data_IF_216040323356
#
_entry.id   IF_216040323356
#
_cell.length_a   1.000
_cell.length_b   1.000
_cell.length_c   1.000
_cell.angle_alpha   90.00
_cell.angle_beta   90.00
_cell.angle_gamma   90.00
#
_symmetry.space_group_name_H-M   'P 1'
#
loop_
_entity.id
_entity.type
_entity.pdbx_description
1 polymer ?
#
# COMPACT_ATOMS: atom_id res chain seq x y z
N UNK A 1 -27.83 74.52 64.45
CA UNK A 1 -27.09 74.30 63.08
C UNK A 1 -26.62 73.10 62.95
N UNK A 2 -26.89 72.01 63.27
CA UNK A 2 -26.00 70.92 63.48
C UNK A 2 -26.50 69.77 62.98
N UNK A 3 -26.50 69.45 61.84
CA UNK A 3 -26.22 67.57 60.92
C UNK A 3 -26.25 68.28 59.58
N UNK A 4 -25.80 68.78 58.86
CA UNK A 4 -24.99 68.85 57.32
C UNK A 4 -24.26 67.60 57.10
N UNK A 5 -23.03 67.32 58.16
CA UNK A 5 -21.77 67.33 57.62
C UNK A 5 -21.84 65.96 57.87
N UNK A 6 -22.65 65.01 59.11
CA UNK A 6 -22.88 63.72 59.04
C UNK A 6 -23.93 63.44 57.84
N UNK A 7 -24.50 63.78 57.16
CA UNK A 7 -25.05 63.04 55.54
C UNK A 7 -24.47 63.39 54.81
N UNK A 8 -23.30 64.30 54.36
CA UNK A 8 -22.58 64.48 53.51
C UNK A 8 -21.36 62.68 53.70
N UNK A 9 -21.05 62.72 55.13
CA UNK A 9 -20.21 61.66 54.93
C UNK A 9 -20.84 60.18 55.05
N UNK A 10 -22.22 59.36 55.60
CA UNK A 10 -23.03 58.55 55.35
C UNK A 10 -23.56 58.65 54.03
N UNK A 11 -23.78 59.14 53.01
CA UNK A 11 -24.03 59.71 51.95
C UNK A 11 -23.20 59.66 50.81
N UNK A 12 -21.64 59.60 51.22
CA UNK A 12 -20.61 59.76 50.44
C UNK A 12 -19.86 57.83 50.79
N UNK A 13 -19.95 57.62 52.04
CA UNK A 13 -19.94 56.47 52.63
C UNK A 13 -20.82 55.11 51.31
N UNK A 14 -21.58 55.50 51.64
CA UNK A 14 -23.37 54.39 50.99
C UNK A 14 -23.01 54.48 49.50
N UNK A 15 -22.45 55.77 48.75
CA UNK A 15 -22.12 55.85 47.53
C UNK A 15 -20.82 55.28 46.87
N UNK A 16 -19.97 55.05 47.62
CA UNK A 16 -18.92 54.42 47.74
C UNK A 16 -18.89 52.93 47.76
N UNK A 17 -19.66 52.58 48.78
CA UNK A 17 -20.32 51.22 49.01
C UNK A 17 -21.07 50.66 47.82
N UNK A 18 -21.93 51.33 47.33
CA UNK A 18 -22.46 51.06 46.01
C UNK A 18 -21.82 50.58 44.88
N UNK A 19 -20.86 51.96 44.74
CA UNK A 19 -19.97 51.76 43.15
C UNK A 19 -19.09 50.15 43.29
N UNK A 20 -18.29 49.91 45.04
CA UNK A 20 -17.67 49.09 44.81
C UNK A 20 -18.43 47.59 44.45
N UNK A 21 -19.79 47.30 45.22
CA UNK A 21 -20.52 46.57 44.93
C UNK A 21 -20.71 46.45 43.19
N UNK A 22 -20.89 47.65 42.55
CA UNK A 22 -21.33 47.57 41.03
C UNK A 22 -19.98 47.19 40.72
N UNK A 23 -18.69 47.46 40.87
CA UNK A 23 -17.62 47.07 40.36
C UNK A 23 -17.49 45.48 40.81
N UNK A 24 -17.83 44.60 41.63
CA UNK A 24 -17.36 43.41 41.90
C UNK A 24 -18.47 42.63 41.01
N UNK A 25 -19.51 43.36 40.91
CA UNK A 25 -20.57 42.39 40.06
C UNK A 25 -20.32 42.52 38.08
N UNK A 26 -19.57 43.67 38.68
CA UNK A 26 -19.44 43.79 36.79
C UNK A 26 -18.05 43.10 36.53
N UNK A 27 -17.08 43.01 37.33
CA UNK A 27 -16.00 42.37 36.76
C UNK A 27 -16.34 40.86 37.39
N UNK A 28 -17.17 40.11 38.07
CA UNK A 28 -17.81 39.16 37.98
C UNK A 28 -18.48 38.39 37.02
N UNK A 29 -18.90 39.17 36.46
CA UNK A 29 -19.76 38.91 35.55
C UNK A 29 -19.55 38.83 33.98
N UNK A 30 -18.25 39.79 33.88
CA UNK A 30 -16.57 39.61 32.32
C UNK A 30 -16.42 38.23 32.90
N UNK A 31 -16.21 37.81 33.70
CA UNK A 31 -15.38 36.78 33.72
C UNK A 31 -16.34 35.50 33.17
N UNK A 32 -17.66 35.13 33.69
CA UNK A 32 -18.59 34.48 33.18
C UNK A 32 -18.80 34.46 31.75
N UNK A 33 -18.88 36.10 31.10
CA UNK A 33 -19.03 35.67 29.56
C UNK A 33 -17.59 35.76 28.73
N UNK A 34 -16.87 35.98 29.07
CA UNK A 34 -15.29 35.79 28.89
C UNK A 34 -14.71 34.10 28.97
N UNK A 35 -15.66 33.13 29.25
CA UNK A 35 -15.43 31.86 29.21
C UNK A 35 -15.83 31.29 27.70
N UNK A 36 -14.41 31.13 27.50
CA UNK A 36 -14.29 30.70 26.00
C UNK A 36 -15.36 29.20 26.08
N UNK A 37 -16.69 29.29 24.96
CA UNK A 37 -17.05 28.36 24.51
C UNK A 37 -16.49 26.91 24.30
N UNK A 38 -16.63 25.82 25.18
CA UNK A 38 -15.94 24.23 24.72
C UNK A 38 -16.79 23.53 23.78
N UNK A 39 -16.51 24.01 22.69
CA UNK A 39 -16.95 22.87 21.67
C UNK A 39 -16.45 21.50 21.83
N UNK A 40 -17.58 20.77 21.47
CA UNK A 40 -16.85 19.38 21.61
C UNK A 40 -16.48 18.83 20.59
N UNK A 41 -15.05 18.23 20.70
CA UNK A 41 -14.37 18.13 19.65
C UNK A 41 -14.68 16.59 18.86
N UNK A 42 -15.00 16.79 17.03
CA UNK A 42 -14.95 15.91 16.85
C UNK A 42 -14.85 13.88 17.06
N UNK A 43 -15.20 13.43 17.70
CA UNK A 43 -14.92 11.92 17.78
C UNK A 43 -14.09 11.23 16.61
N UNK A 44 -12.65 10.87 16.23
CA UNK A 44 -12.21 10.46 15.54
C UNK A 44 -12.19 8.80 15.05
N UNK A 45 -12.57 8.35 14.65
CA UNK A 45 -13.12 7.00 14.54
C UNK A 45 -11.73 6.18 14.86
N UNK A 46 -11.78 4.45 15.44
CA UNK A 46 -10.77 4.12 15.61
C UNK A 46 -9.98 3.86 14.46
N UNK A 47 -9.07 3.51 14.07
CA UNK A 47 -7.64 3.08 13.06
C UNK A 47 -7.76 1.84 13.13
N UNK A 48 -8.28 1.44 11.85
CA UNK A 48 -8.41 -0.15 11.15
C UNK A 48 -7.23 -1.01 10.95
N UNK A 49 -6.93 -1.59 11.22
CA UNK A 49 -5.53 -2.21 11.30
C UNK A 49 -4.95 -2.62 10.05
N UNK A 50 -4.42 -2.75 8.88
CA UNK A 50 -4.17 -3.33 7.64
C UNK A 50 -2.64 -3.87 7.50
N UNK A 51 -2.56 -5.43 7.27
CA UNK A 51 -1.29 -5.68 6.63
C UNK A 51 -0.94 -5.31 5.14
N UNK A 52 0.38 -4.37 5.19
CA UNK A 52 1.21 -4.29 4.27
C UNK A 52 2.29 -5.26 3.46
N UNK A 53 2.47 -4.99 2.60
CA UNK A 53 4.13 -5.35 1.91
C UNK A 53 4.94 -4.96 1.27
N UNK A 54 6.14 -4.84 1.57
CA UNK A 54 7.41 -3.54 0.39
C UNK A 54 7.19 -4.20 -1.12
N UNK A 55 6.72 -3.72 -2.15
CA UNK A 55 6.51 -3.71 -3.30
C UNK A 55 8.02 -3.84 -3.76
N UNK A 56 8.74 -4.41 -4.47
CA UNK A 56 10.49 -4.90 -5.35
C UNK A 56 10.04 -4.85 -6.61
N UNK A 57 11.31 -4.47 -7.25
CA UNK A 57 11.29 -4.75 -8.86
C UNK A 57 12.41 -6.04 -8.94
N UNK A 58 11.79 -6.66 -9.61
CA UNK A 58 13.02 -7.82 -9.47
C UNK A 58 12.88 -8.50 -10.50
N UNK A 59 13.42 -9.26 -11.45
CA UNK A 59 13.35 -10.10 -12.84
C UNK A 59 12.92 -11.36 -12.84
N UNK A 60 11.87 -11.59 -13.22
CA UNK A 60 11.15 -12.97 -13.25
C UNK A 60 10.89 -13.36 -14.50
N UNK A 61 11.62 -14.99 -14.95
CA UNK A 61 12.09 -15.21 -16.00
C UNK A 61 10.49 -15.78 -16.65
N UNK A 62 10.58 -15.27 -17.54
CA UNK A 62 8.66 -15.93 -18.31
C UNK A 62 9.34 -17.24 -19.28
N UNK A 63 9.20 -18.61 -19.10
CA UNK A 63 9.14 -19.53 -19.85
C UNK A 63 8.20 -20.07 -20.63
N UNK A 64 8.54 -20.36 -22.04
CA UNK A 64 7.77 -21.34 -22.77
C UNK A 64 7.91 -22.53 -22.96
N UNK A 65 6.99 -23.35 -22.59
CA UNK A 65 7.57 -25.01 -22.67
C UNK A 65 6.84 -24.82 -23.68
N UNK A 66 7.28 -25.72 -25.04
CA UNK A 66 7.12 -26.25 -26.00
C UNK A 66 7.44 -27.83 -26.43
N UNK A 67 6.99 -28.55 -26.83
CA UNK A 67 6.90 -29.90 -27.25
C UNK A 67 7.03 -30.06 -28.49
N UNK A 68 8.59 -30.45 -29.33
CA UNK A 68 8.77 -30.83 -30.40
C UNK A 68 9.49 -32.37 -30.73
N UNK A 69 9.87 -32.55 -31.98
CA UNK A 69 10.33 -33.83 -32.43
C UNK A 69 11.66 -33.69 -32.95
N UNK A 70 12.58 -34.49 -32.61
CA UNK A 70 13.79 -33.77 -34.14
C UNK A 70 13.51 -35.07 -34.83
N UNK A 71 14.26 -34.08 -36.28
CA UNK A 71 13.97 -34.79 -37.85
C UNK A 71 15.61 -34.50 -37.85
N UNK A 72 16.15 -35.46 -38.27
CA UNK A 72 16.86 -35.65 -39.28
C UNK A 72 17.18 -34.52 -40.86
N UNK A 73 18.00 -33.58 -41.12
CA UNK A 73 18.10 -32.78 -41.43
C UNK A 73 18.84 -32.93 -42.98
N UNK A 74 18.92 -34.58 -43.11
CA UNK A 74 19.03 -35.10 -44.26
C UNK A 74 19.14 -36.90 -44.07
N UNK A 75 17.99 -37.39 -44.66
CA UNK A 75 17.06 -38.26 -44.61
C UNK A 75 17.07 -39.30 -45.67
N UNK A 76 17.64 -40.36 -46.15
CA UNK A 76 18.27 -41.58 -47.71
C UNK A 76 17.22 -42.55 -47.37
N UNK A 77 16.23 -43.16 -47.80
CA UNK A 77 15.64 -44.41 -48.04
C UNK A 77 16.68 -45.39 -49.24
N UNK A 78 16.69 -46.34 -48.64
CA UNK A 78 18.24 -46.70 -49.62
C UNK A 78 17.14 -48.18 -49.94
N UNK A 79 16.77 -48.39 -51.49
CA UNK A 79 16.93 -49.07 -52.18
C UNK A 79 17.40 -50.28 -53.28
N UNK A 80 17.05 -51.20 -53.42
CA UNK A 80 17.67 -52.39 -53.83
C UNK A 80 17.15 -52.27 -55.32
N UNK A 81 18.21 -52.09 -56.43
CA UNK A 81 18.41 -51.76 -57.57
C UNK A 81 17.90 -52.73 -58.55
N UNK A 82 18.18 -54.43 -57.67
CA UNK A 82 17.86 -55.19 -58.48
C UNK A 82 16.98 -56.37 -57.69
N UNK A 83 15.95 -56.74 -58.61
CA UNK A 83 15.21 -57.50 -57.91
C UNK A 83 15.85 -59.38 -57.19
N UNK A 84 15.97 -59.43 -56.66
CA UNK A 84 16.59 -60.24 -55.72
C UNK A 84 16.13 -60.78 -54.52
N UNK A 85 16.56 -62.02 -54.18
CA UNK A 85 16.30 -61.97 -52.44
C UNK A 85 17.81 -61.82 -51.35
N UNK A 86 17.08 -60.81 -50.15
CA UNK A 86 18.14 -60.69 -49.20
C UNK A 86 18.71 -61.49 -48.43
N UNK A 87 20.35 -61.74 -48.67
CA UNK A 87 20.63 -62.76 -48.49
C UNK A 87 21.58 -62.84 -46.85
N UNK A 88 21.80 -61.46 -46.77
CA UNK A 88 22.91 -61.07 -45.90
C UNK A 88 22.93 -59.59 -45.32
N UNK A 89 22.30 -58.99 -44.29
CA UNK A 89 22.38 -57.23 -43.99
C UNK A 89 24.06 -57.05 -43.43
N UNK A 90 25.31 -56.47 -43.80
CA UNK A 90 26.14 -55.85 -42.78
C UNK A 90 26.45 -54.62 -42.26
N UNK A 91 24.68 -54.22 -42.46
CA UNK A 91 24.66 -52.88 -41.40
C UNK A 91 24.26 -52.96 -39.48
N UNK A 92 24.95 -52.74 -38.63
CA UNK A 92 24.28 -52.95 -37.56
C UNK A 92 24.07 -51.31 -37.55
N UNK A 93 22.89 -51.13 -36.38
CA UNK A 93 21.94 -49.68 -35.92
C UNK A 93 22.92 -49.11 -35.40
N UNK A 94 22.98 -47.78 -35.96
CA UNK A 94 23.42 -46.75 -35.61
C UNK A 94 25.11 -46.66 -35.64
N UNK A 95 25.39 -47.61 -36.66
CA UNK A 95 26.16 -47.69 -37.42
C UNK A 95 26.89 -46.42 -38.34
N UNK A 96 28.19 -45.59 -38.10
CA UNK A 96 28.58 -44.48 -39.40
C UNK A 96 28.78 -45.40 -40.63
N UNK A 97 28.35 -45.48 -41.79
CA UNK A 97 28.03 -45.50 -42.84
C UNK A 97 28.91 -44.53 -43.63
N UNK A 98 29.73 -44.74 -44.64
CA UNK A 98 30.32 -44.04 -45.63
C UNK A 98 29.58 -44.27 -47.25
N UNK A 99 29.40 -43.24 -48.10
CA UNK A 99 29.15 -43.81 -49.23
C UNK A 99 29.70 -44.87 -50.14
N UNK A 100 29.08 -45.69 -50.84
CA UNK A 100 29.67 -46.67 -51.35
C UNK A 100 30.14 -47.76 -50.81
N UNK A 101 29.89 -47.94 -49.66
CA UNK A 101 29.92 -48.79 -48.72
C UNK A 101 28.96 -50.31 -49.17
N UNK A 102 29.07 -51.45 -48.80
CA UNK A 102 28.03 -52.69 -49.29
C UNK A 102 27.54 -52.49 -47.73
N UNK A 103 26.15 -52.96 -48.28
CA UNK A 103 25.41 -52.61 -46.98
C UNK A 103 24.02 -53.80 -47.16
N UNK A 104 23.97 -54.30 -48.15
CA UNK A 104 23.00 -55.49 -48.63
C UNK A 104 23.57 -56.23 -50.03
#
# INVERSE_FOLDING_TARGET
>A
MADISKFFCRFWRRAIALAVVLAVVFAAGYEVLAQPADQPRPAIPPAVPVSVAKAVRQDVPVWLRALGTAQAYNGVTIRARVDGTLMKITVTEGQEVKQGALIA
#
